data_IF_522730313105
#
_entry.id   IF_522730313105
#
_cell.length_a   1.000
_cell.length_b   1.000
_cell.length_c   1.000
_cell.angle_alpha   90.00
_cell.angle_beta   90.00
_cell.angle_gamma   90.00
#
_symmetry.space_group_name_H-M   'P 1'
#
loop_
_entity.id
_entity.type
_entity.pdbx_description
1 polymer ?
#
# COMPACT_ATOMS: atom_id res chain seq x y z
N UNK A 1 1.48 -4.76 6.61
CA UNK A 1 1.53 -5.24 5.81
C UNK A 1 1.23 -4.49 4.62
N UNK A 2 1.92 -4.37 3.48
CA UNK A 2 1.51 -2.85 2.04
C UNK A 2 1.13 -4.07 1.40
N UNK A 3 -0.34 -2.99 0.26
CA UNK A 3 -0.08 -3.50 -0.98
C UNK A 3 0.46 -2.43 -2.35
N UNK A 4 1.15 -2.63 -3.52
CA UNK A 4 1.60 -1.73 -3.97
C UNK A 4 1.04 -2.18 -5.30
N UNK A 5 0.72 -1.65 -6.13
CA UNK A 5 0.54 -1.64 -7.64
C UNK A 5 -1.01 -2.52 -7.81
N UNK A 6 -2.11 -2.02 -6.78
CA UNK A 6 -3.60 -2.87 -7.24
C UNK A 6 -4.05 -2.58 -8.70
N UNK A 7 -4.04 -3.20 -9.57
CA UNK A 7 -4.68 -3.01 -10.77
C UNK A 7 -6.33 -2.63 -10.18
N UNK A 8 -7.47 -2.01 -11.70
CA UNK A 8 -8.25 -1.94 -11.32
C UNK A 8 -9.43 -3.24 -10.46
N UNK A 9 -9.20 -4.01 -11.54
CA UNK A 9 -10.25 -5.53 -10.93
C UNK A 9 -9.73 -5.70 -9.22
N UNK A 10 -8.19 -5.35 -8.94
CA UNK A 10 -8.20 -5.71 -7.54
C UNK A 10 -8.36 -5.08 -6.36
N UNK A 11 -8.59 -3.57 -6.84
CA UNK A 11 -9.23 -2.27 -6.09
C UNK A 11 -10.64 -2.58 -6.08
N UNK A 12 -10.92 -2.92 -6.71
CA UNK A 12 -12.89 -3.11 -6.97
C UNK A 12 -13.30 -4.21 -5.72
N UNK A 13 -12.27 -4.87 -5.98
CA UNK A 13 -12.57 -5.84 -5.32
C UNK A 13 -12.44 -5.84 -3.69
N UNK A 14 -11.35 -5.31 -3.42
CA UNK A 14 -11.08 -4.90 -1.87
C UNK A 14 -11.96 -3.73 -1.80
N UNK A 15 -12.37 -2.73 -2.16
CA UNK A 15 -13.38 -1.70 -2.10
C UNK A 15 -14.95 -2.35 -1.37
N UNK A 16 -15.65 -3.62 -2.84
CA UNK A 16 -16.72 -4.05 -2.53
C UNK A 16 -16.39 -5.35 -1.16
N UNK A 17 -15.47 -5.27 -0.59
CA UNK A 17 -14.96 -5.98 0.21
C UNK A 17 -15.27 -5.67 2.02
N UNK A 18 -14.70 -4.71 1.34
CA UNK A 18 -14.74 -3.44 2.48
C UNK A 18 -13.30 -3.51 3.25
N UNK A 19 -12.19 -3.94 2.87
CA UNK A 19 -10.70 -4.12 2.91
C UNK A 19 -10.23 -3.52 2.75
N UNK A 20 -10.64 -2.04 1.79
CA UNK A 20 -9.70 -1.21 0.89
C UNK A 20 -8.75 0.12 2.04
N UNK A 21 -9.96 -0.36 3.10
CA UNK A 21 -9.70 1.37 4.26
C UNK A 21 -8.33 0.54 5.53
N UNK A 22 -8.48 -1.29 5.50
CA UNK A 22 -8.03 -2.11 6.39
C UNK A 22 -6.31 -1.90 5.96
N UNK A 23 -6.03 -1.60 4.95
CA UNK A 23 -4.88 -0.81 4.69
C UNK A 23 -3.98 0.19 5.29
N UNK A 24 -4.69 1.19 5.56
CA UNK A 24 -4.74 2.78 5.99
C UNK A 24 -3.69 3.21 5.32
N UNK A 25 -3.57 4.58 5.65
CA UNK A 25 -2.44 5.97 4.99
C UNK A 25 -1.46 5.65 4.81
N UNK A 26 -0.55 4.27 4.82
CA UNK A 26 0.39 4.19 4.49
C UNK A 26 0.58 2.12 4.06
N UNK A 27 -0.84 2.07 3.81
CA UNK A 27 -0.13 0.53 2.95
C UNK A 27 -0.44 0.27 1.94
N UNK A 28 -1.20 1.25 0.98
CA UNK A 28 -1.66 1.26 -0.45
C UNK A 28 -0.90 2.03 -1.55
N UNK A 29 -0.33 1.48 -1.59
CA UNK A 29 0.47 2.30 -3.10
C UNK A 29 0.27 2.03 -4.44
N UNK A 30 0.26 2.90 -5.48
CA UNK A 30 -0.44 2.48 -6.59
C UNK A 30 0.80 1.98 -7.61
N UNK A 31 1.78 2.58 -7.00
CA UNK A 31 3.29 2.22 -7.92
C UNK A 31 4.54 0.92 -6.73
N UNK A 32 5.33 0.07 -7.22
CA UNK A 32 5.97 -0.44 -6.31
C UNK A 32 6.81 0.62 -5.85
N UNK A 33 7.42 1.56 -6.82
CA UNK A 33 8.25 2.50 -6.33
C UNK A 33 8.12 3.73 -5.06
N UNK A 34 6.76 4.03 -5.03
CA UNK A 34 6.41 4.43 -4.21
C UNK A 34 6.14 3.77 -2.37
N UNK A 35 6.17 2.51 -2.45
CA UNK A 35 5.87 1.53 -1.49
C UNK A 35 7.39 1.60 -1.13
N UNK A 36 8.25 1.52 -2.28
CA UNK A 36 9.54 0.96 -1.41
C UNK A 36 10.53 2.56 -0.95
N UNK A 37 10.06 3.46 -1.33
CA UNK A 37 10.41 4.84 -1.02
C UNK A 37 9.72 5.12 0.17
N UNK A 38 8.31 4.91 0.61
CA UNK A 38 7.56 5.12 2.22
C UNK A 38 8.50 4.18 3.10
N UNK A 39 8.25 2.94 2.72
CA UNK A 39 9.00 1.82 3.83
C UNK A 39 10.41 2.10 3.82
N UNK A 40 11.46 2.63 2.89
CA UNK A 40 12.95 2.50 3.55
C UNK A 40 13.38 3.64 3.91
N UNK A 41 12.16 5.40 3.95
CA UNK A 41 12.36 5.79 4.85
C UNK A 41 11.70 5.60 6.75
N UNK A 42 11.13 4.57 6.54
CA UNK A 42 11.11 4.25 7.70
C UNK A 42 12.32 3.13 8.40
N UNK A 43 12.61 2.56 7.62
CA UNK A 43 14.17 1.59 8.06
C UNK A 43 15.29 2.57 8.26
N UNK A 44 15.54 3.75 7.30
CA UNK A 44 17.03 4.60 7.44
C UNK A 44 16.84 5.51 8.19
N UNK A 45 15.35 5.28 9.48
CA UNK A 45 15.80 6.10 10.33
C UNK A 45 16.07 5.46 11.82
N UNK A 46 16.45 3.61 11.91
CA UNK A 46 16.91 3.06 12.89
C UNK A 46 18.24 3.29 13.03
N UNK A 47 18.81 3.22 13.54
CA UNK A 47 20.19 3.47 14.06
C UNK A 47 21.32 2.02 14.19
#
# INVERSE_FOLDING_TARGET
>A
FVLANPVGEVTEKLQRADLLQSFGVDGLFLTVGEAVVSLSSTWKGQP
#
